data_IF_881806114531
#
_entry.id   IF_881806114531
#
_cell.length_a   1.000
_cell.length_b   1.000
_cell.length_c   1.000
_cell.angle_alpha   90.00
_cell.angle_beta   90.00
_cell.angle_gamma   90.00
#
_symmetry.space_group_name_H-M   'P 1'
#
loop_
_entity.id
_entity.type
_entity.pdbx_description
1 polymer ?
#
# COMPACT_ATOMS: atom_id res chain seq x y z
N UNK A 1 -18.71 -12.39 4.80
CA UNK A 1 -17.33 -12.26 5.34
C UNK A 1 -16.02 -11.62 4.02
N UNK A 2 -15.46 -10.48 3.84
CA UNK A 2 -14.59 -10.09 3.22
C UNK A 2 -13.37 -11.28 2.82
N UNK A 3 -13.33 -11.19 1.47
CA UNK A 3 -12.29 -11.84 1.03
C UNK A 3 -10.80 -11.07 1.16
N UNK A 4 -9.71 -11.07 1.50
CA UNK A 4 -8.55 -10.32 0.84
C UNK A 4 -7.56 -10.66 -0.12
N UNK A 5 -7.08 -9.71 -0.73
CA UNK A 5 -6.56 -10.50 -1.94
C UNK A 5 -5.39 -8.87 -1.72
N UNK A 6 -4.21 -9.88 -1.38
CA UNK A 6 -2.73 -8.87 -1.36
C UNK A 6 -2.38 -9.08 -2.11
N UNK A 7 -2.18 -7.75 -2.91
CA UNK A 7 -1.46 -7.32 -4.45
C UNK A 7 -0.24 -7.04 -3.45
N UNK A 8 0.07 -6.97 -2.50
CA UNK A 8 1.91 -6.55 -2.32
C UNK A 8 2.95 -8.05 -2.27
N UNK A 9 4.13 -7.69 -2.92
CA UNK A 9 5.33 -8.79 -2.65
C UNK A 9 5.22 -9.24 -1.56
N UNK A 10 4.73 -8.92 -0.52
CA UNK A 10 5.44 -10.29 0.94
C UNK A 10 3.60 -10.73 1.87
N UNK A 11 4.00 -11.27 1.93
CA UNK A 11 2.80 -11.90 2.81
C UNK A 11 2.71 -10.41 4.14
N UNK A 12 1.42 -10.53 4.40
CA UNK A 12 0.70 -9.32 5.52
C UNK A 12 0.28 -9.44 6.79
N UNK A 13 1.49 -9.50 7.89
CA UNK A 13 0.64 -10.08 9.00
C UNK A 13 -0.26 -8.95 9.94
N UNK A 14 -1.44 -9.46 10.44
CA UNK A 14 -2.25 -8.90 10.88
C UNK A 14 -2.75 -9.14 12.43
N UNK A 15 -2.05 -8.45 13.72
CA UNK A 15 -2.21 -8.70 14.86
C UNK A 15 -3.39 -8.67 15.23
N UNK A 16 -4.00 -9.59 15.73
CA UNK A 16 -5.42 -9.78 16.47
C UNK A 16 -5.33 -10.20 17.67
N UNK A 17 -6.84 -9.40 18.34
CA UNK A 17 -7.05 -10.25 19.60
C UNK A 17 -6.63 -12.25 19.77
N UNK A 18 -6.95 -12.42 18.75
CA UNK A 18 -6.89 -14.43 18.67
C UNK A 18 -5.49 -14.66 18.19
N UNK A 19 -4.82 -13.39 18.29
CA UNK A 19 -3.53 -14.00 17.47
C UNK A 19 -2.92 -13.47 15.91
N UNK A 20 -2.21 -13.53 15.50
CA UNK A 20 -1.05 -13.24 13.81
C UNK A 20 -2.51 -13.80 12.93
N UNK A 21 -2.84 -13.02 12.08
CA UNK A 21 -3.57 -13.66 10.64
C UNK A 21 -2.20 -13.52 9.39
N UNK A 22 -2.83 -14.29 8.96
CA UNK A 22 -0.91 -13.91 7.55
C UNK A 22 -1.95 -14.22 6.47
N UNK A 23 -2.21 -13.23 5.77
CA UNK A 23 -2.58 -12.92 5.03
C UNK A 23 -1.37 -12.93 3.15
N UNK A 24 -1.47 -13.83 2.48
CA UNK A 24 -0.46 -14.73 1.97
C UNK A 24 -0.17 -13.68 0.42
N UNK A 25 0.81 -13.08 -0.40
CA UNK A 25 0.41 -12.51 -1.65
C UNK A 25 -0.37 -13.51 -2.52
N UNK A 26 -1.40 -12.52 -3.12
CA UNK A 26 -1.76 -13.10 -4.21
C UNK A 26 -1.13 -13.62 -5.65
N UNK A 27 0.04 -13.28 -5.39
CA UNK A 27 0.57 -13.16 -7.04
C UNK A 27 0.53 -12.21 -8.22
N UNK A 28 -0.73 -11.12 -7.91
CA UNK A 28 -1.58 -9.99 -8.32
C UNK A 28 -0.09 -8.68 -7.91
N UNK A 29 0.61 -8.58 -8.92
CA UNK A 29 1.37 -7.39 -8.94
C UNK A 29 0.81 -5.55 -9.59
N UNK A 30 0.61 -4.87 -8.53
CA UNK A 30 -0.38 -3.51 -9.47
C UNK A 30 1.46 -2.81 -9.96
N UNK A 31 0.84 -2.34 -11.01
CA UNK A 31 2.03 -1.54 -11.60
C UNK A 31 1.91 0.12 -11.59
N UNK A 32 2.59 1.04 -11.22
CA UNK A 32 2.54 2.65 -11.07
C UNK A 32 3.57 2.67 -12.12
N UNK A 33 2.49 3.65 -13.05
CA UNK A 33 3.50 4.30 -14.09
C UNK A 33 3.66 5.50 -13.36
N UNK A 34 5.18 6.33 -13.38
CA UNK A 34 5.36 7.57 -12.89
C UNK A 34 6.08 8.52 -13.87
N UNK A 35 6.26 9.73 -13.81
CA UNK A 35 7.39 10.68 -14.33
C UNK A 35 7.81 11.57 -13.46
N UNK A 36 9.00 11.03 -14.15
CA UNK A 36 9.72 12.55 -13.16
C UNK A 36 10.40 14.31 -14.03
N UNK A 37 9.65 15.01 -13.23
CA UNK A 37 10.11 16.41 -13.90
C UNK A 37 11.21 17.06 -12.93
N UNK A 38 11.84 17.47 -13.32
CA UNK A 38 12.95 18.37 -12.67
C UNK A 38 12.17 19.52 -12.56
N UNK A 39 11.91 20.27 -11.10
CA UNK A 39 11.34 21.43 -10.56
C UNK A 39 12.38 22.32 -10.22
N UNK A 40 13.34 22.09 -10.28
CA UNK A 40 14.42 23.39 -9.37
C UNK A 40 15.91 22.47 -9.16
N UNK A 41 16.48 23.28 -8.49
CA UNK A 41 17.86 22.69 -7.74
C UNK A 41 18.41 23.27 -6.72
N UNK A 42 18.58 22.70 -5.61
CA UNK A 42 19.64 23.36 -4.89
C UNK A 42 21.35 22.98 -4.17
N UNK A 43 21.74 23.39 -4.28
CA UNK A 43 23.29 23.42 -4.64
C UNK A 43 23.89 22.86 -5.79
N UNK A 44 23.47 22.66 -6.75
CA UNK A 44 23.79 21.74 -7.59
C UNK A 44 23.24 20.37 -7.64
N UNK A 45 22.22 20.15 -6.78
CA UNK A 45 21.16 19.01 -6.96
C UNK A 45 20.00 18.86 -7.75
N UNK A 46 19.88 18.56 -8.44
CA UNK A 46 18.00 18.61 -9.06
C UNK A 46 17.24 17.79 -8.02
N UNK A 47 15.95 18.39 -7.85
CA UNK A 47 14.86 18.38 -7.29
C UNK A 47 13.82 17.75 -8.22
N UNK A 48 13.52 16.91 -8.16
CA UNK A 48 12.52 16.25 -9.06
C UNK A 48 11.14 15.83 -8.62
N UNK A 49 10.00 16.05 -9.49
CA UNK A 49 8.66 15.85 -9.19
C UNK A 49 8.35 14.59 -9.28
N UNK A 50 7.58 13.56 -9.12
CA UNK A 50 7.35 12.44 -9.20
C UNK A 50 5.63 12.86 -9.58
N UNK A 51 5.54 12.74 -10.46
CA UNK A 51 3.74 12.34 -11.00
C UNK A 51 2.95 10.84 -11.61
N UNK A 52 2.27 10.45 -11.25
CA UNK A 52 1.64 9.25 -11.00
C UNK A 52 0.91 9.22 -12.66
N UNK A 53 1.13 9.33 -13.75
CA UNK A 53 0.55 8.43 -14.87
C UNK A 53 -0.23 7.45 -15.07
N UNK A 54 -0.38 6.52 -14.28
CA UNK A 54 -0.28 5.54 -15.03
C UNK A 54 -1.33 4.65 -13.57
N UNK A 55 -2.21 3.88 -13.39
CA UNK A 55 -2.33 3.14 -12.38
C UNK A 55 -3.54 1.33 -12.71
N UNK A 56 -2.82 0.22 -12.83
CA UNK A 56 -3.75 -0.72 -13.31
C UNK A 56 -3.79 -1.23 -12.08
N UNK A 57 -5.20 -1.54 -11.84
CA UNK A 57 -5.65 -2.43 -10.36
C UNK A 57 -6.89 -3.33 -10.68
N UNK A 58 -6.72 -4.17 -10.48
CA UNK A 58 -7.67 -5.83 -10.24
C UNK A 58 -9.22 -4.74 -10.32
N UNK A 59 -9.66 -5.40 -11.45
CA UNK A 59 -11.34 -5.14 -11.34
C UNK A 59 -12.15 -4.75 -9.67
N UNK A 60 -12.90 -4.27 -9.17
CA UNK A 60 -13.70 -4.62 -8.24
C UNK A 60 -14.75 -6.15 -7.75
N UNK A 61 -14.09 -6.78 -7.49
CA UNK A 61 -15.41 -7.94 -6.95
C UNK A 61 -15.88 -7.97 -5.63
N UNK A 62 -16.80 -8.42 -5.73
CA UNK A 62 -17.85 -8.35 -4.73
C UNK A 62 -17.39 -9.18 -3.78
N UNK A 63 -17.28 -8.40 -2.11
CA UNK A 63 -17.11 -8.83 -0.60
C UNK A 63 -15.30 -9.34 -0.95
N UNK A 64 -14.90 -8.48 -1.74
CA UNK A 64 -13.57 -8.64 -1.63
C UNK A 64 -13.11 -7.49 -1.59
N UNK A 65 -11.59 -7.40 -0.47
CA UNK A 65 -11.03 -5.95 -0.32
C UNK A 65 -9.49 -6.01 -0.77
N UNK A 66 -8.87 -5.75 -1.68
CA UNK A 66 -7.46 -5.67 -2.31
C UNK A 66 -6.53 -4.95 -1.08
N UNK A 67 -5.32 -5.54 -0.81
CA UNK A 67 -4.39 -4.78 0.00
C UNK A 67 -3.07 -4.78 -0.77
N UNK A 68 -2.80 -3.40 -0.86
CA UNK A 68 -1.98 -2.42 -1.49
C UNK A 68 -0.83 -1.59 -0.87
N UNK A 69 0.33 -1.26 -1.57
CA UNK A 69 1.28 -0.84 -0.49
C UNK A 69 0.31 0.64 -0.38
N UNK A 70 0.88 2.03 0.35
CA UNK A 70 0.65 2.80 0.56
C UNK A 70 1.08 4.11 -0.77
N UNK A 71 1.82 3.81 -1.31
CA UNK A 71 2.14 4.33 -2.71
C UNK A 71 1.12 4.39 -3.37
N UNK A 72 0.23 3.23 -3.60
CA UNK A 72 -0.51 2.49 -4.80
C UNK A 72 -1.80 3.57 -4.33
N UNK A 73 -2.51 3.56 -2.93
CA UNK A 73 -3.49 4.54 -2.06
C UNK A 73 -2.92 5.93 -3.10
N UNK A 74 -1.64 6.56 -2.82
CA UNK A 74 -1.39 7.81 -3.29
C UNK A 74 -1.39 7.85 -4.23
N UNK A 75 -1.05 7.12 -5.22
CA UNK A 75 -1.10 7.14 -6.97
C UNK A 75 -2.69 7.10 -7.15
N UNK A 76 -3.88 6.40 -6.84
CA UNK A 76 -4.95 6.57 -7.11
C UNK A 76 -5.78 7.68 -6.81
N UNK A 77 -5.50 8.49 -5.42
CA UNK A 77 -5.83 9.42 -4.80
C UNK A 77 -5.28 10.52 -5.72
N UNK A 78 -4.60 10.85 -5.91
CA UNK A 78 -4.05 11.79 -7.19
C UNK A 78 -4.47 11.78 -8.37
N UNK A 79 -4.66 10.76 -8.90
CA UNK A 79 -5.14 9.93 -9.94
C UNK A 79 -7.23 10.51 -10.06
N UNK A 80 -7.46 10.69 -8.85
CA UNK A 80 -8.86 11.16 -8.99
C UNK A 80 -9.86 9.58 -8.93
N UNK A 81 -8.61 8.46 -8.95
CA UNK A 81 -9.81 6.96 -8.97
C UNK A 81 -10.21 6.78 -7.60
N UNK A 82 -11.50 6.84 -7.96
CA UNK A 82 -12.20 6.19 -6.57
C UNK A 82 -12.75 4.86 -6.30
N UNK A 83 -12.07 4.17 -5.44
CA UNK A 83 -12.05 2.79 -5.17
C UNK A 83 -12.54 2.64 -3.71
N UNK A 84 -13.27 2.19 -3.10
CA UNK A 84 -13.60 1.84 -1.73
C UNK A 84 -13.48 0.67 -0.88
N UNK A 85 -12.60 -0.26 -2.03
CA UNK A 85 -12.33 -1.68 -1.57
C UNK A 85 -10.53 -1.87 -1.54
N UNK A 86 -9.63 -0.74 -1.69
CA UNK A 86 -8.44 -0.38 -1.45
C UNK A 86 -8.04 -0.06 -0.13
N UNK A 87 -7.36 -1.26 0.40
CA UNK A 87 -6.69 -0.81 1.69
C UNK A 87 -5.18 -1.16 1.91
N UNK A 88 -4.47 -0.03 3.32
CA UNK A 88 -2.77 -0.33 2.77
C UNK A 88 -2.40 -0.66 3.95
N UNK A 89 -1.72 -1.88 4.46
CA UNK A 89 -0.75 -1.72 6.34
C UNK A 89 -0.39 -0.73 6.67
N UNK A 90 -1.01 -0.32 7.75
CA UNK A 90 -0.71 0.82 8.46
C UNK A 90 0.71 0.61 9.02
N UNK A 91 1.96 0.79 8.90
CA UNK A 91 2.98 0.74 9.38
C UNK A 91 4.07 1.92 10.15
N UNK A 92 2.30 2.68 10.88
CA UNK A 92 3.11 3.97 11.40
C UNK A 92 3.02 3.05 12.59
N UNK A 93 3.71 4.55 13.56
CA UNK A 93 4.23 4.04 15.00
C UNK A 93 2.86 3.71 15.69
N UNK A 94 1.43 3.76 15.91
CA UNK A 94 0.28 3.78 16.60
C UNK A 94 -0.13 2.28 15.94
N UNK A 95 0.30 1.27 14.80
CA UNK A 95 0.01 -0.13 14.14
C UNK A 95 1.02 -1.00 14.14
N UNK A 96 2.11 -0.27 13.66
CA UNK A 96 3.67 -1.59 13.50
C UNK A 96 3.48 -2.44 15.03
N UNK A 97 3.63 -3.76 14.70
CA UNK A 97 4.49 -4.19 15.33
C UNK A 97 5.60 -5.08 14.96
N UNK A 98 6.96 -4.60 16.43
CA UNK A 98 8.00 -4.61 16.05
C UNK A 98 8.19 -5.80 16.91
N UNK A 99 9.77 -6.33 16.48
CA UNK A 99 10.39 -7.62 16.85
C UNK A 99 11.39 -6.72 18.15
N UNK A 100 12.33 -6.92 18.71
CA UNK A 100 13.46 -7.21 19.48
C UNK A 100 14.64 -6.37 18.59
N UNK A 101 14.59 -6.48 17.28
CA UNK A 101 15.62 -5.70 16.35
C UNK A 101 14.38 -4.71 15.28
N UNK A 102 13.53 -4.27 16.18
CA UNK A 102 12.73 -2.75 15.75
C UNK A 102 12.45 -3.12 14.34
N UNK A 103 11.98 -4.67 13.73
CA UNK A 103 11.62 -4.80 12.39
C UNK A 103 10.25 -4.48 12.48
N UNK A 104 9.68 -4.65 11.59
CA UNK A 104 7.85 -4.78 11.77
C UNK A 104 7.41 -6.13 11.04
N UNK A 105 6.88 -6.58 12.37
CA UNK A 105 6.35 -8.33 11.87
C UNK A 105 5.22 -8.54 12.03
N UNK A 106 4.70 -7.36 12.01
CA UNK A 106 2.68 -7.56 12.02
C UNK A 106 2.11 -5.88 11.72
N UNK A 107 1.35 -5.48 11.24
CA UNK A 107 0.32 -4.14 11.86
C UNK A 107 -1.30 -4.90 12.55
N UNK A 108 -1.57 -3.70 13.22
CA UNK A 108 -2.81 -3.60 13.96
C UNK A 108 -3.81 -3.15 13.41
N UNK A 109 -3.53 -2.85 12.42
CA UNK A 109 -4.73 -2.06 11.40
C UNK A 109 -4.44 -1.80 9.96
N UNK A 110 -5.39 -1.73 8.99
CA UNK A 110 -5.46 -1.15 7.82
C UNK A 110 -5.53 0.53 7.81
N UNK A 111 -4.95 0.96 6.44
CA UNK A 111 -5.16 2.32 6.17
C UNK A 111 -5.66 3.00 4.87
N UNK A 112 -6.69 3.72 4.88
CA UNK A 112 -6.77 4.27 3.53
C UNK A 112 -6.59 6.27 3.48
N UNK A 113 -6.34 6.60 2.49
CA UNK A 113 -6.07 7.84 2.12
C UNK A 113 -6.97 8.99 1.13
#
# INVERSE_FOLDING_TARGET
MAKFVNCTPHAINIQTEQGIVTIPPSGISIRIESQQTQIGEINGIPVVRTVYTGLNLPEPEPDTVYIVSTVVLQAAREMGIQRNDLVAPDTGPQSAVRDGTGQIVAVRRFQVL
#
